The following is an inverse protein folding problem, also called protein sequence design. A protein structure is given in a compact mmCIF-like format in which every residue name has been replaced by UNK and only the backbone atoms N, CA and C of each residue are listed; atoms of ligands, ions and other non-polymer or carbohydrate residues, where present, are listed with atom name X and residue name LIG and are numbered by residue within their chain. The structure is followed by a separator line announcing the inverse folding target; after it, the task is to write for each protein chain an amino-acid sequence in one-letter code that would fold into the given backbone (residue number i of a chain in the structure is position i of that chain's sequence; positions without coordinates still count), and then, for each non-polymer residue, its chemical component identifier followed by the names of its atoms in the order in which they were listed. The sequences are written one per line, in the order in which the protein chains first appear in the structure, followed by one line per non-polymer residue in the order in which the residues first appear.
data_IF_663378909846
#
_entry.id   IF_663378909846
#
_cell.length_a   1.000
_cell.length_b   1.000
_cell.length_c   1.000
_cell.angle_alpha   90.00
_cell.angle_beta   90.00
_cell.angle_gamma   90.00
#
_symmetry.space_group_name_H-M   'P 1'
#
loop_
_entity.id
_entity.type
_entity.pdbx_description
1 polymer ?
#
# COMPACT_ATOMS: atom_id res chain seq x y z
N UNK A 1 27.02 -4.51 7.49
CA UNK A 1 26.04 -3.76 7.10
C UNK A 1 24.78 -4.34 7.36
N UNK A 2 24.22 -3.97 7.99
CA UNK A 2 23.12 -4.45 8.51
C UNK A 2 21.65 -4.90 7.47
N UNK A 3 21.26 -6.32 7.15
CA UNK A 3 20.37 -6.43 6.89
C UNK A 3 18.94 -6.02 7.10
N UNK A 4 18.35 -5.57 5.67
CA UNK A 4 17.12 -4.98 5.57
C UNK A 4 16.07 -6.51 5.61
N UNK A 5 15.55 -6.48 6.82
CA UNK A 5 14.54 -7.16 6.96
C UNK A 5 12.73 -6.69 6.45
N UNK A 6 12.27 -7.13 5.64
CA UNK A 6 10.71 -7.25 5.22
C UNK A 6 10.07 -8.62 6.01
N UNK A 7 8.87 -7.69 7.10
CA UNK A 7 7.66 -8.43 7.21
C UNK A 7 6.22 -7.52 7.48
N UNK A 8 5.24 -8.33 7.68
CA UNK A 8 4.05 -7.77 8.10
C UNK A 8 4.20 -7.19 9.43
N UNK A 9 3.57 -5.92 9.66
CA UNK A 9 3.57 -5.79 11.06
C UNK A 9 2.38 -6.39 11.66
N UNK A 10 2.62 -6.44 13.31
CA UNK A 10 1.48 -6.97 13.86
C UNK A 10 1.00 -5.96 15.02
N UNK A 11 -0.02 -6.77 16.10
CA UNK A 11 -0.66 -5.58 16.72
C UNK A 11 0.04 -5.04 17.82
N UNK A 12 1.91 -5.43 18.15
CA UNK A 12 2.92 -5.27 19.30
C UNK A 12 3.56 -4.16 18.45
N UNK A 13 3.47 -4.10 16.84
CA UNK A 13 4.02 -3.28 16.25
C UNK A 13 3.74 -1.66 15.76
N UNK A 14 1.79 -1.81 17.10
CA UNK A 14 1.74 -0.67 16.55
C UNK A 14 2.06 1.17 17.16
N UNK A 15 3.17 0.78 18.33
CA UNK A 15 3.68 1.71 18.48
C UNK A 15 5.27 2.36 17.57
N UNK A 16 5.85 1.56 16.49
CA UNK A 16 6.56 1.93 15.14
C UNK A 16 5.55 2.04 14.46
N UNK A 17 4.54 1.72 14.03
CA UNK A 17 3.55 2.15 13.46
C UNK A 17 3.33 3.39 13.54
N UNK A 18 2.80 3.88 14.47
CA UNK A 18 2.52 5.59 14.91
C UNK A 18 3.14 6.55 14.74
N UNK A 19 4.69 6.03 15.24
CA UNK A 19 5.74 6.73 15.58
C UNK A 19 5.96 7.26 13.86
N UNK A 20 6.55 6.07 12.70
CA UNK A 20 6.86 6.10 11.38
C UNK A 20 5.81 6.82 10.55
N UNK A 21 4.16 6.64 11.15
CA UNK A 21 2.84 7.35 10.31
C UNK A 21 3.20 8.87 10.48
N UNK A 22 3.39 9.33 12.07
CA UNK A 22 3.56 10.85 11.99
C UNK A 22 4.65 11.68 11.52
N UNK A 23 5.73 10.48 11.55
CA UNK A 23 6.38 11.66 11.01
C UNK A 23 6.29 11.33 9.13
N UNK A 24 5.99 10.57 8.77
CA UNK A 24 5.32 10.51 7.33
C UNK A 24 4.36 11.89 7.39
N UNK A 25 2.98 11.78 8.28
CA UNK A 25 2.57 12.85 8.27
C UNK A 25 3.44 14.12 8.02
N UNK A 26 3.98 14.55 8.98
CA UNK A 26 4.94 15.67 9.66
C UNK A 26 5.55 16.05 8.30
N UNK A 27 6.52 15.27 7.32
CA UNK A 27 7.48 15.52 6.75
C UNK A 27 7.10 15.64 5.03
N UNK A 28 6.05 14.80 5.13
CA UNK A 28 5.18 14.60 3.64
C UNK A 28 3.86 15.45 3.80
N UNK A 29 3.25 16.00 4.62
CA UNK A 29 1.73 16.32 4.26
C UNK A 29 1.31 15.75 3.15
N UNK A 30 1.57 16.90 1.89
CA UNK A 30 1.05 16.41 0.44
C UNK A 30 0.67 15.11 0.12
N UNK A 31 1.58 14.21 0.57
CA UNK A 31 1.40 12.48 0.05
C UNK A 31 0.83 12.15 1.01
N UNK A 32 -0.64 12.61 1.95
CA UNK A 32 -1.38 11.49 2.21
C UNK A 32 -2.77 12.48 2.76
N UNK A 33 -4.09 11.48 2.83
CA UNK A 33 -5.16 11.71 2.63
C UNK A 33 -5.70 12.56 3.96
N UNK A 34 -4.99 12.37 5.02
CA UNK A 34 -4.46 12.60 6.79
C UNK A 34 -3.69 13.63 7.09
N UNK A 35 -4.06 14.11 8.39
CA UNK A 35 -2.93 15.13 8.73
C UNK A 35 -2.22 14.55 10.38
N UNK A 36 -1.10 15.47 10.21
CA UNK A 36 -0.39 14.90 11.43
C UNK A 36 -1.47 15.42 12.56
N UNK A 37 -2.49 16.62 12.67
CA UNK A 37 -3.19 17.28 13.96
C UNK A 37 -3.95 16.12 14.00
N UNK A 38 -4.91 15.60 13.06
CA UNK A 38 -5.80 14.23 13.20
C UNK A 38 -5.20 13.21 13.94
N UNK A 39 -4.34 12.62 13.31
CA UNK A 39 -3.54 11.62 13.63
C UNK A 39 -2.88 11.48 15.34
N UNK A 40 -1.99 12.70 15.42
CA UNK A 40 -1.85 13.08 16.72
C UNK A 40 -2.32 12.68 17.72
N UNK A 41 -3.75 13.03 18.04
CA UNK A 41 -4.70 12.65 18.74
C UNK A 41 -5.52 11.72 18.84
N UNK A 42 -5.23 10.63 18.10
CA UNK A 42 -5.24 9.27 18.08
C UNK A 42 -4.83 8.39 18.96
N UNK A 43 -5.46 7.60 19.82
CA UNK A 43 -4.64 6.94 21.21
C UNK A 43 -4.20 5.72 20.50
N UNK A 44 -2.90 4.95 20.67
CA UNK A 44 -2.71 3.81 20.04
C UNK A 44 -3.36 2.57 19.65
N UNK A 45 -4.66 2.08 19.99
CA UNK A 45 -5.76 1.70 19.94
C UNK A 45 -6.16 1.79 18.33
N UNK A 46 -6.33 3.34 17.75
CA UNK A 46 -6.41 3.65 16.49
C UNK A 46 -5.96 2.73 15.70
N UNK A 47 -4.38 3.03 15.66
CA UNK A 47 -3.28 2.27 15.38
C UNK A 47 -2.96 0.89 15.23
N UNK A 48 -4.08 0.21 16.74
CA UNK A 48 -3.92 -1.32 16.33
C UNK A 48 -4.77 -2.05 15.72
N UNK A 49 -5.83 -0.76 15.55
CA UNK A 49 -7.22 -1.07 14.51
C UNK A 49 -6.84 -1.50 13.29
N UNK A 50 -6.08 -0.47 12.51
CA UNK A 50 -5.55 -0.36 11.52
C UNK A 50 -4.67 -1.34 11.16
N UNK A 51 -3.73 -2.39 11.94
CA UNK A 51 -2.95 -3.28 11.73
C UNK A 51 -3.68 -4.15 11.55
N UNK A 52 -5.04 -4.59 12.70
CA UNK A 52 -5.99 -5.73 12.20
C UNK A 52 -6.73 -5.89 11.19
N UNK A 53 -6.65 -4.15 10.76
CA UNK A 53 -8.31 -4.38 9.63
C UNK A 53 -7.01 -4.24 7.89
N UNK A 54 -5.65 -4.14 7.94
CA UNK A 54 -5.24 -3.89 7.02
C UNK A 54 -3.54 -4.79 7.18
N UNK A 55 -3.22 -5.19 5.81
CA UNK A 55 -1.48 -5.77 5.80
C UNK A 55 -1.11 -4.59 5.77
N UNK A 56 -0.62 -4.10 6.60
CA UNK A 56 0.87 -3.25 6.42
C UNK A 56 2.17 -3.80 6.86
N UNK A 57 3.33 -3.93 5.77
CA UNK A 57 4.65 -3.99 5.43
C UNK A 57 5.20 -3.17 5.98
N UNK A 58 6.64 -3.38 6.75
CA UNK A 58 7.63 -2.42 7.16
C UNK A 58 8.74 -3.00 7.12
N UNK A 59 9.82 -2.30 6.47
CA UNK A 59 10.93 -2.42 5.91
C UNK A 59 12.00 -2.51 7.42
N UNK A 60 12.94 -3.45 7.98
CA UNK A 60 13.88 -3.01 9.31
C UNK A 60 15.29 -3.05 8.90
N UNK A 61 16.20 -2.30 9.81
CA UNK A 61 17.53 -2.55 10.02
C UNK A 61 17.30 -2.24 11.25
N UNK A 62 17.45 -3.92 12.16
CA UNK A 62 17.80 -4.04 13.26
C UNK A 62 16.20 -3.88 13.96
N UNK A 63 16.31 -3.29 15.30
CA UNK A 63 15.17 -2.65 15.13
C UNK A 63 14.16 -1.47 14.75
N UNK A 64 14.81 -1.06 14.27
CA UNK A 64 14.16 0.57 13.18
C UNK A 64 13.21 0.11 12.38
N UNK A 65 12.37 0.43 12.41
CA UNK A 65 11.23 0.36 11.37
C UNK A 65 11.93 1.90 10.23
N UNK A 66 12.14 1.43 8.94
CA UNK A 66 12.62 2.51 8.29
C UNK A 66 11.75 2.89 7.21
N UNK A 67 10.55 1.65 6.94
CA UNK A 67 9.78 2.42 5.48
C UNK A 67 8.60 1.59 6.25
N UNK A 68 7.25 1.69 5.56
CA UNK A 68 6.06 1.20 5.84
C UNK A 68 5.21 1.37 4.37
N UNK A 69 4.17 0.90 4.04
CA UNK A 69 3.51 0.28 3.15
C UNK A 69 1.89 -0.25 3.57
N UNK A 70 0.65 -0.09 3.17
CA UNK A 70 -0.36 -0.90 3.63
C UNK A 70 -0.71 -1.28 2.49
N UNK A 71 -1.60 -2.55 2.53
CA UNK A 71 -3.03 -2.64 1.63
C UNK A 71 -4.33 -3.31 2.37
N UNK A 72 -5.19 -3.01 1.89
CA UNK A 72 -6.32 -3.12 2.23
C UNK A 72 -7.53 -3.59 0.96
N UNK A 73 -8.27 -4.52 1.29
CA UNK A 73 -9.76 -4.47 0.07
C UNK A 73 -10.49 -3.85 -0.08
N UNK A 74 -11.41 -3.35 -0.79
CA UNK A 74 -12.16 -2.59 -0.58
C UNK A 74 -13.21 -2.95 -0.60
N UNK A 75 -14.14 -2.02 1.01
CA UNK A 75 -15.42 -2.81 0.95
C UNK A 75 -16.72 -3.11 0.24
N UNK A 76 -17.61 -4.02 0.77
CA UNK A 76 -18.77 -4.04 -0.43
C UNK A 76 -19.06 -4.85 -1.70
N UNK A 77 -19.81 -5.48 -1.99
CA UNK A 77 -20.20 -6.30 -2.84
C UNK A 77 -19.44 -6.29 -4.19
N UNK A 78 -19.83 -4.95 -4.23
CA UNK A 78 -19.24 -4.46 -6.00
C UNK A 78 -17.63 -4.25 -5.88
N UNK A 79 -17.18 -3.82 -4.88
CA UNK A 79 -15.68 -3.53 -4.49
C UNK A 79 -14.62 -4.45 -4.35
N UNK A 80 -15.49 -5.92 -3.95
CA UNK A 80 -14.26 -7.14 -2.93
C UNK A 80 -13.19 -7.11 -4.08
N UNK A 81 -13.15 -7.37 -5.37
CA UNK A 81 -12.28 -7.34 -6.20
C UNK A 81 -10.76 -6.49 -6.53
N UNK A 82 -11.00 -5.15 -5.84
CA UNK A 82 -10.10 -4.29 -5.46
C UNK A 82 -9.46 -4.28 -4.28
N UNK A 83 -8.48 -4.01 -4.26
CA UNK A 83 -7.30 -3.94 -3.14
C UNK A 83 -6.88 -2.19 -3.56
N UNK A 84 -6.54 -1.85 -2.41
CA UNK A 84 -6.04 -0.42 -2.24
C UNK A 84 -4.78 -0.54 -1.50
N UNK A 85 -3.46 0.17 -2.43
CA UNK A 85 -2.38 0.15 -1.63
C UNK A 85 -2.00 1.53 -0.99
N UNK A 86 -2.08 1.54 0.58
CA UNK A 86 -2.07 3.16 0.97
C UNK A 86 -0.79 3.06 2.13
N UNK A 87 -0.63 4.51 2.66
CA UNK A 87 -0.02 4.95 3.54
C UNK A 87 1.88 4.70 3.07
N UNK A 88 2.09 4.42 2.41
CA UNK A 88 3.75 4.42 2.03
C UNK A 88 4.06 5.63 2.16
N UNK A 89 5.34 5.43 2.93
CA UNK A 89 6.15 6.35 3.27
C UNK A 89 7.65 5.82 3.73
N UNK A 90 8.74 6.17 3.32
CA UNK A 90 10.02 6.03 3.29
C UNK A 90 10.72 7.20 4.10
N UNK A 91 11.76 6.67 5.29
CA UNK A 91 12.84 7.53 5.87
C UNK A 91 13.53 7.89 4.63
N UNK A 92 13.67 9.64 4.94
CA UNK A 92 14.85 10.27 3.81
C UNK A 92 16.02 9.08 3.76
N UNK A 93 17.05 9.36 5.11
CA UNK A 93 17.70 8.13 5.08
C UNK A 93 18.16 6.68 4.15
N UNK A 94 16.62 6.42 4.56
CA UNK A 94 16.38 5.15 3.10
C UNK A 94 16.02 5.24 2.05
N UNK A 95 15.74 6.49 1.59
CA UNK A 95 15.20 6.66 0.60
C UNK A 95 16.59 6.42 -0.86
N UNK A 96 16.16 6.05 -1.94
CA UNK A 96 17.30 5.35 -3.09
C UNK A 96 17.65 4.32 -3.26
N UNK A 97 17.93 3.61 -1.94
CA UNK A 97 18.03 2.22 -1.36
C UNK A 97 17.44 0.58 -1.98
N UNK A 98 16.81 1.29 -2.53
CA UNK A 98 15.66 0.00 -3.34
C UNK A 98 14.20 -0.16 -2.45
N UNK A 99 14.22 0.22 -0.85
CA UNK A 99 13.31 -0.12 -0.22
C UNK A 99 11.90 -0.14 -0.56
N UNK A 100 11.40 1.10 -0.78
CA UNK A 100 10.43 1.28 -1.48
C UNK A 100 9.83 0.49 -2.78
N UNK A 101 10.93 -0.06 -3.56
CA UNK A 101 10.50 -1.01 -4.86
C UNK A 101 9.92 -2.51 -4.24
N UNK A 102 10.71 -2.63 -2.60
CA UNK A 102 10.56 -4.57 -2.00
C UNK A 102 9.70 -3.98 -1.27
N UNK A 103 8.84 -2.75 -1.00
CA UNK A 103 8.19 -2.77 -0.14
C UNK A 103 6.98 -2.98 -1.33
N UNK A 104 6.51 -2.40 -2.07
CA UNK A 104 5.24 -2.76 -3.15
C UNK A 104 5.09 -3.25 -3.82
N UNK A 105 6.56 -4.17 -3.61
CA UNK A 105 6.39 -5.75 -4.26
C UNK A 105 6.03 -6.60 -3.46
N UNK A 106 6.33 -6.84 -2.30
CA UNK A 106 5.71 -7.55 -0.93
C UNK A 106 4.35 -7.29 -1.18
N UNK A 107 3.49 -6.20 -1.18
CA UNK A 107 2.12 -5.48 -1.37
C UNK A 107 1.70 -6.45 -2.29
N UNK A 108 2.08 -6.47 -3.60
CA UNK A 108 1.74 -7.04 -5.15
C UNK A 108 1.67 -8.16 -4.89
N UNK A 109 2.72 -8.76 -4.50
CA UNK A 109 2.96 -10.63 -3.85
C UNK A 109 1.96 -11.14 -2.57
N UNK A 110 1.20 -10.50 -1.63
CA UNK A 110 0.66 -10.21 -0.94
C UNK A 110 -1.14 -10.10 -1.55
N UNK A 111 -1.57 -9.68 -2.16
CA UNK A 111 -2.62 -8.37 -3.23
C UNK A 111 -2.80 -9.86 -3.67
N UNK A 112 -1.90 -11.09 -4.73
CA UNK A 112 -2.26 -11.38 -5.43
C UNK A 112 -3.00 -12.82 -4.79
N UNK A 113 -4.15 -13.35 -5.69
CA UNK A 113 -4.82 -14.31 -5.12
C UNK A 113 -6.00 -13.54 -4.20
N UNK A 114 -6.07 -12.68 -3.76
CA UNK A 114 -7.03 -11.94 -2.87
C UNK A 114 -7.64 -10.70 -3.76
N UNK A 115 -7.09 -10.44 -4.67
CA UNK A 115 -8.13 -9.12 -5.29
C UNK A 115 -7.49 -9.38 -6.73
N UNK A 116 -7.99 -8.68 -8.09
CA UNK A 116 -8.41 -8.65 -9.16
C UNK A 116 -7.48 -7.46 -9.45
N UNK A 117 -7.62 -6.13 -8.89
CA UNK A 117 -7.34 -4.93 -9.20
C UNK A 117 -6.71 -4.52 -7.99
N UNK A 118 -5.28 -3.76 -7.96
CA UNK A 118 -4.44 -3.21 -7.55
C UNK A 118 -4.03 -1.87 -7.31
N UNK A 119 -4.92 -0.81 -6.61
CA UNK A 119 -5.23 0.50 -6.85
C UNK A 119 -4.32 1.47 -5.97
N UNK A 120 -3.80 2.71 -6.29
CA UNK A 120 -3.44 3.73 -5.56
C UNK A 120 -3.65 5.31 -6.16
N UNK A 121 -3.47 5.94 -4.91
CA UNK A 121 -3.70 7.32 -5.40
C UNK A 121 -1.96 8.04 -5.09
N UNK A 122 -1.64 8.84 -6.27
CA UNK A 122 -0.73 9.95 -5.77
C UNK A 122 -0.84 11.12 -6.30
N UNK A 123 -0.41 12.18 -5.78
CA UNK A 123 0.21 13.63 -5.99
C UNK A 123 0.48 13.42 -7.35
N UNK A 124 0.20 14.68 -8.15
CA UNK A 124 0.94 14.51 -9.34
C UNK A 124 1.96 14.98 -9.61
N UNK A 125 2.10 15.79 -8.38
CA UNK A 125 4.13 16.45 -8.59
C UNK A 125 5.11 15.59 -7.63
N UNK A 126 4.51 14.57 -7.30
CA UNK A 126 5.47 13.10 -6.81
C UNK A 126 5.73 12.66 -7.47
N UNK A 127 6.80 13.18 -8.54
CA UNK A 127 7.39 12.56 -9.70
C UNK A 127 8.52 10.76 -9.61
N UNK A 128 9.01 11.18 -8.47
CA UNK A 128 9.65 9.89 -7.74
C UNK A 128 8.82 8.71 -7.50
N UNK A 129 7.74 8.34 -7.00
CA UNK A 129 6.68 7.66 -6.70
C UNK A 129 5.82 7.43 -7.52
N UNK A 130 5.32 8.05 -8.67
CA UNK A 130 4.85 7.81 -9.50
C UNK A 130 5.78 6.81 -10.66
N UNK A 131 7.26 7.76 -10.96
CA UNK A 131 8.07 6.81 -11.62
C UNK A 131 8.43 5.43 -10.62
N UNK A 132 8.20 5.31 -9.79
CA UNK A 132 7.90 3.83 -8.80
C UNK A 132 7.21 2.85 -9.14
N UNK A 133 5.58 3.41 -9.18
CA UNK A 133 4.88 2.54 -8.95
C UNK A 133 4.50 2.14 -11.31
N UNK A 134 4.75 2.96 -11.87
CA UNK A 134 4.63 2.61 -13.08
C UNK A 134 5.92 1.60 -13.68
N UNK A 135 7.26 1.25 -12.99
CA UNK A 135 8.04 0.88 -12.97
C UNK A 135 7.79 -0.32 -12.52
N UNK A 136 6.60 -0.74 -12.07
CA UNK A 136 5.83 -1.85 -11.07
C UNK A 136 5.04 -2.45 -11.92
N UNK A 137 4.16 -1.85 -12.85
CA UNK A 137 3.65 -2.35 -13.79
C UNK A 137 1.71 -1.43 -13.43
N UNK A 138 2.24 -0.66 -12.67
CA UNK A 138 0.92 0.49 -12.12
C UNK A 138 0.78 1.26 -13.61
N UNK A 139 -0.11 1.58 -14.00
CA UNK A 139 -0.56 2.38 -15.26
C UNK A 139 -1.80 3.86 -14.64
N UNK A 140 -1.47 4.70 -15.31
CA UNK A 140 -2.65 5.97 -14.80
C UNK A 140 -3.84 6.05 -15.43
N UNK A 141 -4.77 5.99 -15.28
CA UNK A 141 -6.30 5.89 -15.27
C UNK A 141 -6.94 7.23 -15.32
N UNK A 142 -6.50 8.00 -14.60
CA UNK A 142 -7.49 9.28 -14.28
C UNK A 142 -6.62 10.28 -13.60
N UNK A 143 -6.80 11.32 -13.78
CA UNK A 143 -6.89 12.63 -12.13
C UNK A 143 -7.61 12.97 -11.61
N UNK A 144 -7.86 12.91 -10.48
CA UNK A 144 -8.65 13.70 -9.94
C UNK A 144 -8.02 15.43 -9.64
N UNK A 145 -9.14 16.25 -10.70
CA UNK A 145 -8.55 17.58 -10.11
C UNK A 145 -8.88 17.63 -8.79
N UNK A 146 -8.12 18.89 -8.29
CA UNK A 146 -7.82 19.59 -6.34
C UNK A 146 -8.74 18.42 -5.68
N UNK A 147 -8.24 17.23 -5.77
CA UNK A 147 -8.14 16.32 -4.83
C UNK A 147 -8.14 16.20 -3.08
N UNK A 148 -7.05 17.45 -3.17
CA UNK A 148 -6.75 17.68 -1.45
C UNK A 148 -6.41 19.15 -1.89
N UNK A 149 -7.22 20.13 -0.46
CA UNK A 149 -6.87 20.91 -0.73
C UNK A 149 -6.34 21.51 0.99
N UNK A 150 -4.57 21.56 1.30
CA UNK A 150 -3.99 21.52 2.29
C UNK A 150 -3.26 23.09 2.67
N UNK A 151 -3.55 23.53 3.35
CA UNK A 151 -2.77 25.04 3.68
C UNK A 151 -2.91 26.21 2.49
N UNK A 152 -4.36 25.98 1.91
CA UNK A 152 -4.89 26.89 1.15
C UNK A 152 -4.39 26.22 -0.43
N UNK A 153 -3.67 25.64 -0.50
CA UNK A 153 -2.87 24.81 -1.94
C UNK A 153 -3.95 23.67 -2.30
N UNK A 154 -4.25 23.21 -3.84
CA UNK A 154 -4.88 22.35 -4.43
C UNK A 154 -3.95 21.55 -4.75
N UNK A 155 -3.95 20.28 -4.53
CA UNK A 155 -3.59 19.12 -4.70
C UNK A 155 -4.20 18.72 -6.09
N UNK A 156 -3.85 17.70 -6.99
CA UNK A 156 -4.20 17.14 -7.77
C UNK A 156 -3.47 15.74 -7.65
N UNK A 157 -4.53 14.60 -8.16
CA UNK A 157 -4.19 13.44 -7.86
C UNK A 157 -3.77 12.39 -9.14
N UNK A 158 -2.90 11.73 -8.90
CA UNK A 158 -3.08 10.79 -10.14
C UNK A 158 -3.45 9.44 -9.60
N UNK A 159 -4.48 8.82 -10.68
CA UNK A 159 -5.43 7.67 -9.76
C UNK A 159 -4.58 6.72 -10.91
N UNK A 160 -3.70 5.52 -10.02
CA UNK A 160 -3.10 4.47 -11.32
C UNK A 160 -3.98 3.15 -10.38
N UNK A 161 -3.74 1.92 -11.19
CA UNK A 161 -4.16 0.47 -11.07
C UNK A 161 -3.10 -0.42 -11.70
N UNK A 162 -3.06 -1.50 -10.77
CA UNK A 162 -2.44 -2.35 -11.34
C UNK A 162 -3.23 -3.47 -11.49
N UNK A 163 -3.73 -4.94 -12.79
CA UNK A 163 -4.44 -5.64 -13.01
C UNK A 163 -3.69 -6.74 -12.27
N UNK A 164 -4.00 -7.78 -11.56
CA UNK A 164 -3.10 -8.61 -11.05
C UNK A 164 -3.79 -9.97 -11.51
N UNK A 165 -3.10 -10.56 -12.11
CA UNK A 165 -3.70 -11.78 -12.82
C UNK A 165 -4.20 -13.17 -11.44
N UNK A 166 -5.51 -13.33 -12.11
CA UNK A 166 -5.65 -14.46 -10.83
C UNK A 166 -4.96 -15.52 -11.30
N UNK A 167 -4.24 -16.57 -10.72
CA UNK A 167 -3.82 -18.37 -10.93
C UNK A 167 -4.90 -18.52 -11.25
N UNK A 168 -4.96 -18.89 -12.71
CA UNK A 168 -6.01 -19.96 -13.43
C UNK A 168 -5.77 -20.85 -12.42
N UNK A 169 -6.48 -21.51 -11.62
CA UNK A 169 -7.14 -22.33 -10.61
C UNK A 169 -6.73 -23.66 -11.95
N UNK A 170 -5.85 -24.82 -11.69
CA UNK A 170 -5.94 -25.81 -12.38
C UNK A 170 -7.15 -26.59 -13.40
N UNK A 171 -7.48 -26.19 -14.14
CA UNK A 171 -8.81 -27.01 -15.07
C UNK A 171 -8.19 -28.13 -14.52
N UNK A 172 -9.00 -29.41 -13.44
CA UNK A 172 -9.12 -30.39 -13.57
C UNK A 172 -10.16 -30.82 -14.18
N UNK A 173 -10.05 -30.68 -15.52
CA UNK A 173 -10.89 -31.70 -16.39
C UNK A 173 -10.84 -33.05 -16.07
N UNK A 174 -11.67 -33.52 -14.75
CA UNK A 174 -12.23 -35.05 -14.43
C UNK A 174 -12.50 -35.39 -16.37
N UNK A 175 -12.06 -36.14 -17.06
CA UNK A 175 -12.27 -36.92 -18.21
C UNK A 175 -13.19 -38.18 -17.15
N UNK A 176 -14.36 -38.29 -17.28
CA UNK A 176 -15.20 -39.24 -17.23
C UNK A 176 -15.59 -39.79 -18.08
N UNK A 177 -15.03 -40.79 -18.42
CA UNK A 177 -14.98 -41.75 -19.89
C UNK A 177 -16.62 -42.30 -20.19
N UNK A 178 -16.70 -42.77 -21.23
CA UNK A 178 -18.22 -42.98 -21.27
C UNK A 178 -17.83 -44.77 -21.32
N UNK A 179 -18.96 -45.53 -21.39
CA UNK A 179 -19.31 -46.33 -21.49
C UNK A 179 -20.94 -47.17 -21.88
N UNK A 180 -20.96 -46.91 -23.08
CA UNK A 180 -22.16 -47.91 -23.36
C UNK A 180 -21.65 -49.30 -23.23
N UNK A 181 -23.02 -49.73 -23.47
CA UNK A 181 -23.67 -50.50 -24.86
C UNK A 181 -25.28 -50.23 -24.45
#
# INVERSE_FOLDING_TARGET
MTEIELRRLALPDASLFREIRLEGLERAPDAFSSTFELETAQPLSFFEQRLGNSAVFGAFRGPELLAVAGFRIQSGPKHGHKGLLWGMYVRPEARQTGIGRKLVQAVIAHARGQVELLQLTVISDNQPARRLYASLGFEEYGIERRAAKYRGRYHDDVLMAKLLMLESGADTDAQGGGASP
#
